data_IF_654853469221
#
_entry.id   IF_654853469221
#
_cell.length_a   1.000
_cell.length_b   1.000
_cell.length_c   1.000
_cell.angle_alpha   90.00
_cell.angle_beta   90.00
_cell.angle_gamma   90.00
#
_symmetry.space_group_name_H-M   'P 1'
#
loop_
_entity.id
_entity.type
_entity.pdbx_description
1 polymer ?
#
# COMPACT_ATOMS: atom_id res chain seq x y z
N UNK A 1 -64.76 -32.36 -10.56
CA UNK A 1 -64.37 -32.01 -12.18
C UNK A 1 -64.52 -29.94 -12.08
N UNK A 2 -63.37 -29.68 -11.86
CA UNK A 2 -62.84 -28.21 -12.70
C UNK A 2 -61.93 -27.57 -12.08
N UNK A 3 -60.45 -28.52 -12.77
CA UNK A 3 -59.10 -27.92 -13.73
C UNK A 3 -59.31 -26.45 -13.97
N UNK A 4 -59.91 -25.23 -13.35
CA UNK A 4 -60.36 -24.53 -14.37
C UNK A 4 -59.26 -23.10 -14.37
N UNK A 5 -58.02 -23.46 -13.84
CA UNK A 5 -57.54 -21.57 -13.35
C UNK A 5 -56.31 -21.65 -13.06
N UNK A 6 -55.28 -22.43 -13.66
CA UNK A 6 -54.01 -22.65 -14.25
C UNK A 6 -54.16 -21.79 -15.61
N UNK A 7 -54.59 -20.54 -15.73
CA UNK A 7 -54.44 -19.51 -16.98
C UNK A 7 -53.36 -18.81 -16.16
N UNK A 8 -52.30 -18.91 -15.72
CA UNK A 8 -50.98 -17.54 -15.35
C UNK A 8 -51.33 -16.22 -17.18
N UNK A 9 -52.02 -15.34 -16.58
CA UNK A 9 -52.12 -14.60 -17.77
C UNK A 9 -50.69 -13.97 -18.23
N UNK A 10 -50.43 -14.68 -19.68
CA UNK A 10 -48.54 -14.06 -20.07
C UNK A 10 -47.98 -12.63 -19.86
N UNK A 11 -49.47 -11.74 -19.39
CA UNK A 11 -48.44 -10.66 -18.43
C UNK A 11 -48.03 -10.49 -17.31
N UNK A 12 -47.72 -12.25 -16.86
CA UNK A 12 -47.11 -12.64 -15.49
C UNK A 12 -46.14 -12.02 -15.43
N UNK A 13 -45.71 -13.44 -16.92
CA UNK A 13 -44.51 -13.97 -16.93
C UNK A 13 -43.70 -12.76 -17.28
N UNK A 14 -43.95 -12.08 -18.07
CA UNK A 14 -43.10 -10.92 -18.33
C UNK A 14 -42.48 -10.26 -17.31
N UNK A 15 -43.12 -10.26 -16.02
CA UNK A 15 -42.84 -9.25 -14.67
C UNK A 15 -41.56 -10.11 -14.00
N UNK A 16 -41.61 -11.30 -13.93
CA UNK A 16 -40.58 -12.29 -13.41
C UNK A 16 -39.42 -12.07 -14.14
N UNK A 17 -39.22 -11.83 -15.65
CA UNK A 17 -37.95 -11.71 -16.02
C UNK A 17 -37.62 -10.46 -15.78
N UNK A 18 -38.19 -9.62 -15.91
CA UNK A 18 -37.53 -8.12 -15.41
C UNK A 18 -36.40 -8.11 -13.67
N UNK A 19 -37.31 -8.93 -12.62
CA UNK A 19 -36.92 -8.89 -11.91
C UNK A 19 -35.49 -9.61 -11.69
N UNK A 20 -35.13 -10.51 -12.59
CA UNK A 20 -33.69 -10.49 -12.47
C UNK A 20 -32.98 -9.99 -13.24
N UNK A 21 -33.39 -8.86 -13.38
CA UNK A 21 -32.17 -7.60 -13.93
C UNK A 21 -31.06 -7.78 -13.05
N UNK A 22 -30.62 -8.01 -12.47
CA UNK A 22 -29.21 -7.84 -12.17
C UNK A 22 -28.95 -6.62 -12.61
N UNK A 23 -28.73 -5.53 -11.35
CA UNK A 23 -27.74 -4.26 -12.08
C UNK A 23 -26.56 -4.53 -12.56
N UNK A 24 -26.36 -4.69 -13.08
CA UNK A 24 -24.85 -4.90 -13.55
C UNK A 24 -23.99 -3.70 -13.54
N UNK A 25 -23.86 -3.57 -11.93
CA UNK A 25 -23.25 -2.25 -11.34
C UNK A 25 -22.31 -2.32 -12.49
N UNK A 26 -21.99 -0.76 -13.34
CA UNK A 26 -20.77 -0.57 -14.38
C UNK A 26 -19.59 -0.18 -12.92
N UNK A 27 -18.67 -1.35 -13.02
CA UNK A 27 -17.81 -1.67 -11.79
C UNK A 27 -17.11 -0.69 -12.26
N UNK A 28 -17.25 0.61 -11.47
CA UNK A 28 -16.38 1.48 -11.77
C UNK A 28 -15.27 0.98 -11.14
N UNK A 29 -14.07 0.92 -11.60
CA UNK A 29 -12.75 0.41 -10.74
C UNK A 29 -12.31 1.63 -9.68
N UNK A 30 -12.87 1.49 -9.08
CA UNK A 30 -12.00 2.60 -7.31
C UNK A 30 -11.15 2.28 -7.38
N UNK A 31 -10.32 3.35 -7.72
CA UNK A 31 -8.59 3.40 -7.43
C UNK A 31 -8.40 3.48 -6.12
N UNK A 32 -8.22 2.21 -5.80
CA UNK A 32 -7.44 1.57 -4.21
C UNK A 32 -6.25 2.86 -4.27
N UNK A 33 -5.55 3.51 -5.05
CA UNK A 33 -4.50 4.35 -4.54
C UNK A 33 -5.18 5.84 -3.92
N UNK A 34 -6.30 6.15 -4.81
CA UNK A 34 -7.00 7.36 -4.44
C UNK A 34 -6.50 8.49 -5.25
N UNK A 35 -5.16 8.11 -6.36
CA UNK A 35 -4.34 8.64 -7.11
C UNK A 35 -4.86 9.65 -8.00
N UNK A 36 -5.13 10.59 -7.62
CA UNK A 36 -5.21 11.78 -9.16
C UNK A 36 -4.30 12.58 -9.84
N UNK A 37 -3.07 12.36 -9.41
CA UNK A 37 -2.22 13.06 -10.17
C UNK A 37 -0.83 11.85 -9.70
N UNK A 38 0.36 11.94 -11.00
CA UNK A 38 1.77 11.41 -10.34
C UNK A 38 1.95 11.93 -9.06
N UNK A 39 2.13 12.57 -8.61
CA UNK A 39 2.86 13.14 -7.08
C UNK A 39 2.01 12.43 -6.62
N UNK A 40 0.52 12.34 -6.48
CA UNK A 40 -0.02 11.07 -5.66
C UNK A 40 0.22 9.95 -5.47
N UNK A 41 0.49 9.29 -6.82
CA UNK A 41 1.03 7.52 -6.84
C UNK A 41 2.55 7.87 -5.95
N UNK A 42 3.37 8.66 -6.23
CA UNK A 42 4.58 8.50 -5.64
C UNK A 42 4.74 8.55 -4.08
N UNK A 43 4.11 9.70 -3.50
CA UNK A 43 3.31 9.98 -2.34
C UNK A 43 2.74 8.73 -1.76
N UNK A 44 1.79 7.68 -2.04
CA UNK A 44 1.57 6.47 -1.65
C UNK A 44 2.42 5.34 -1.94
N UNK A 45 3.44 5.16 -2.55
CA UNK A 45 4.67 4.54 -2.88
C UNK A 45 5.17 4.88 -1.89
N UNK A 46 5.59 5.98 -1.99
CA UNK A 46 6.81 5.95 -0.52
C UNK A 46 5.54 5.99 1.07
N UNK A 47 4.66 6.09 1.28
CA UNK A 47 4.04 5.89 2.17
C UNK A 47 4.45 3.88 2.19
N UNK A 48 4.00 3.04 1.57
CA UNK A 48 3.75 2.24 1.63
C UNK A 48 5.12 1.33 1.83
N UNK A 49 6.53 1.81 1.03
CA UNK A 49 8.04 1.57 1.52
C UNK A 49 7.97 2.31 3.04
N UNK A 50 8.09 3.15 3.35
CA UNK A 50 7.85 3.41 4.65
C UNK A 50 7.18 3.18 5.55
N UNK A 51 5.89 2.26 5.83
CA UNK A 51 5.41 1.26 6.51
C UNK A 51 5.88 0.49 6.67
N UNK A 52 6.50 -0.22 5.69
CA UNK A 52 7.42 -1.39 5.96
C UNK A 52 8.94 -1.45 6.01
N UNK A 53 9.18 -0.33 5.77
CA UNK A 53 10.73 0.17 5.98
C UNK A 53 10.91 0.35 7.53
N UNK A 54 10.19 1.29 8.45
CA UNK A 54 10.49 1.39 9.87
C UNK A 54 10.90 -0.30 10.71
N UNK A 55 9.79 -0.59 10.96
CA UNK A 55 9.88 -1.98 11.11
C UNK A 55 11.53 -2.75 11.17
N UNK A 56 11.62 -2.87 9.54
CA UNK A 56 12.74 -3.14 9.12
C UNK A 56 14.06 -2.36 9.62
N UNK A 57 14.07 -1.58 9.34
CA UNK A 57 15.22 -0.48 9.94
C UNK A 57 14.96 -0.75 11.22
N UNK A 58 14.44 -0.58 12.37
CA UNK A 58 14.64 -0.93 13.64
C UNK A 58 15.16 -2.26 14.08
N UNK A 59 14.79 -3.58 13.16
CA UNK A 59 15.26 -4.54 13.07
C UNK A 59 16.90 -4.47 13.26
N UNK A 60 17.28 -3.84 11.96
CA UNK A 60 18.60 -3.52 11.87
C UNK A 60 19.58 -3.06 12.77
N UNK A 61 19.09 -2.09 13.05
CA UNK A 61 19.55 -1.16 14.20
C UNK A 61 19.93 -1.96 15.57
N UNK A 62 19.02 -2.66 16.00
CA UNK A 62 19.31 -3.73 16.76
C UNK A 62 20.36 -5.09 16.42
N UNK A 63 19.91 -5.54 14.80
CA UNK A 63 21.05 -6.49 14.68
C UNK A 63 22.69 -5.80 14.90
N UNK A 64 22.48 -4.22 14.32
CA UNK A 64 23.79 -3.75 14.38
C UNK A 64 24.51 -3.44 16.07
N UNK A 65 23.51 -3.55 16.54
CA UNK A 65 23.84 -3.08 17.95
C UNK A 65 24.37 -4.37 18.65
N UNK A 66 23.77 -5.65 18.29
CA UNK A 66 23.89 -6.71 18.65
C UNK A 66 25.71 -7.22 18.41
N UNK A 67 25.70 -6.92 16.98
CA UNK A 67 27.46 -7.12 16.81
C UNK A 67 28.39 -6.11 17.02
N UNK A 68 27.94 -4.72 17.85
CA UNK A 68 29.24 -4.24 18.58
C UNK A 68 29.47 -4.61 19.61
N UNK A 69 27.81 -5.48 20.34
CA UNK A 69 28.93 -6.33 21.57
C UNK A 69 28.99 -7.27 21.59
N UNK A 70 29.18 -8.35 20.67
CA UNK A 70 29.83 -9.78 19.94
C UNK A 70 31.18 -9.47 19.75
N UNK A 71 31.36 -8.36 19.65
CA UNK A 71 33.20 -8.13 18.90
C UNK A 71 33.66 -8.05 19.50
N UNK A 72 33.64 -7.87 20.83
CA UNK A 72 34.74 -8.28 22.25
C UNK A 72 36.20 -8.40 22.29
N UNK A 73 36.21 -6.82 21.23
CA UNK A 73 37.89 -6.25 21.36
C UNK A 73 38.64 -6.94 19.98
N UNK A 74 38.02 -7.67 19.19
CA UNK A 74 38.29 -8.20 18.46
C UNK A 74 38.21 -7.38 16.95
N UNK A 75 39.38 -6.38 16.40
CA UNK A 75 39.53 -5.02 15.69
C UNK A 75 38.42 -5.32 14.03
N UNK A 76 38.27 -6.61 13.81
CA UNK A 76 38.01 -7.11 12.55
C UNK A 76 36.39 -7.16 12.94
N UNK A 77 35.96 -8.05 14.22
CA UNK A 77 34.61 -7.93 14.10
C UNK A 77 34.22 -6.39 14.41
N UNK A 78 34.40 -5.39 15.08
CA UNK A 78 34.37 -4.14 15.36
C UNK A 78 34.11 -3.51 13.75
N UNK A 79 35.46 -3.29 13.30
CA UNK A 79 35.42 -3.07 11.83
C UNK A 79 33.85 -3.21 10.97
N UNK A 80 33.52 -4.67 11.02
CA UNK A 80 32.29 -4.91 10.67
C UNK A 80 30.73 -4.42 11.43
N UNK A 81 30.99 -4.43 12.59
CA UNK A 81 29.96 -3.47 13.26
C UNK A 81 30.03 -1.75 12.75
N UNK A 82 30.98 -1.31 12.70
CA UNK A 82 30.79 -0.08 12.24
C UNK A 82 30.31 -0.10 10.89
N UNK A 83 30.48 -0.69 10.27
CA UNK A 83 30.08 -0.91 8.50
C UNK A 83 28.47 -0.82 8.48
N UNK A 84 28.09 -2.51 9.18
CA UNK A 84 27.08 -2.62 9.38
C UNK A 84 25.79 -1.67 9.73
N UNK A 85 26.41 -0.77 11.00
CA UNK A 85 25.87 -0.09 11.49
C UNK A 85 25.81 1.68 10.58
N UNK A 86 26.57 1.89 9.61
CA UNK A 86 26.79 3.19 9.11
C UNK A 86 25.95 2.80 7.70
N UNK A 87 25.82 1.75 7.09
CA UNK A 87 24.98 1.27 6.15
C UNK A 87 23.15 1.21 6.77
N UNK A 88 23.32 0.59 7.80
CA UNK A 88 21.85 0.69 8.57
C UNK A 88 21.24 2.25 8.70
N UNK A 89 22.12 2.90 9.62
CA UNK A 89 21.83 4.42 9.40
C UNK A 89 21.42 5.07 8.08
N UNK A 90 22.32 4.84 6.84
CA UNK A 90 21.61 5.68 5.61
C UNK A 90 20.59 4.87 5.18
N UNK A 91 20.30 3.37 5.11
CA UNK A 91 19.64 2.97 4.85
C UNK A 91 17.98 3.50 5.43
N UNK A 92 17.84 3.96 6.75
CA UNK A 92 17.05 4.64 7.68
C UNK A 92 17.05 6.02 7.21
N UNK A 93 17.64 6.17 6.96
CA UNK A 93 17.85 7.88 6.27
C UNK A 93 17.30 8.06 4.97
N UNK A 94 17.76 7.50 3.92
CA UNK A 94 17.05 6.75 2.79
C UNK A 94 15.48 6.71 2.64
N UNK A 95 14.96 6.15 3.86
CA UNK A 95 13.49 5.43 3.62
C UNK A 95 13.01 6.79 4.29
N UNK A 96 13.47 7.53 5.37
CA UNK A 96 12.84 8.59 5.72
C UNK A 96 12.95 10.39 4.66
N UNK A 97 13.87 10.06 4.41
CA UNK A 97 14.56 11.16 3.16
C UNK A 97 13.33 10.98 1.96
N UNK A 98 13.33 9.65 1.29
CA UNK A 98 12.26 9.19 -0.02
C UNK A 98 10.94 9.93 0.24
N UNK A 99 10.10 9.82 1.64
CA UNK A 99 9.15 10.69 1.75
C UNK A 99 9.15 11.65 1.80
N UNK A 100 9.87 12.46 2.80
CA UNK A 100 10.28 13.58 2.12
C UNK A 100 10.25 14.36 1.35
N UNK A 101 11.18 13.97 0.47
CA UNK A 101 11.24 14.61 -0.91
C UNK A 101 10.10 14.11 -1.97
N UNK A 102 8.84 13.24 -1.73
CA UNK A 102 8.06 12.58 -2.41
C UNK A 102 7.10 13.33 -1.83
N UNK A 103 6.86 14.11 -0.64
CA UNK A 103 5.76 15.32 0.31
C UNK A 103 5.70 16.83 -0.49
N UNK A 104 7.65 16.78 -0.76
CA UNK A 104 7.69 17.71 -0.68
C UNK A 104 7.42 18.29 -2.35
N UNK A 105 7.65 17.39 -3.47
CA UNK A 105 7.34 17.46 -4.91
C UNK A 105 5.59 17.64 -4.84
N UNK A 106 4.98 16.98 -4.41
CA UNK A 106 3.25 17.01 -3.95
C UNK A 106 3.13 18.10 -4.16
N UNK A 107 3.90 19.01 -3.08
CA UNK A 107 3.73 20.05 -2.70
C UNK A 107 4.08 21.68 -3.61
N UNK A 108 4.67 21.44 -4.05
CA UNK A 108 5.37 22.19 -5.50
C UNK A 108 4.43 21.82 -6.13
N UNK A 109 3.56 20.73 -6.70
CA UNK A 109 3.00 20.71 -7.86
C UNK A 109 1.84 21.07 -7.53
N UNK A 110 1.39 20.72 -6.74
CA UNK A 110 -0.04 22.02 -6.30
C UNK A 110 0.05 23.07 -6.29
N UNK A 111 1.12 23.78 -5.77
CA UNK A 111 1.21 25.14 -5.73
C UNK A 111 1.69 26.03 -6.67
N UNK A 112 1.81 24.73 -7.61
CA UNK A 112 1.53 25.54 -9.00
C UNK A 112 0.41 25.64 -10.06
N UNK A 113 -0.48 25.08 -9.40
CA UNK A 113 -2.21 24.95 -9.84
C UNK A 113 -3.06 26.13 -9.55
#
# INVERSE_FOLDING_TARGET
MKISRILLKPANIYIISLGWANSVFAQTLKNPLKAENFGQVVESLARAITAIGIPLAAIFIIYSGFLFVSARGSEEQLKKAKTTFFWTMVGTLLIVGAWAIATAINQFAQGLR
#
